data_IF_114920903292
#
_entry.id   IF_114920903292
#
_cell.length_a   1.000
_cell.length_b   1.000
_cell.length_c   1.000
_cell.angle_alpha   90.00
_cell.angle_beta   90.00
_cell.angle_gamma   90.00
#
_symmetry.space_group_name_H-M   'P 1'
#
loop_
_entity.id
_entity.type
_entity.pdbx_description
1 polymer ?
#
# COMPACT_ATOMS: atom_id res chain seq x y z
N UNK A 1 41.24 -75.73 -88.68
CA UNK A 1 39.55 -75.80 -88.66
C UNK A 1 38.87 -74.81 -88.11
N UNK A 2 37.85 -73.57 -89.20
CA UNK A 2 36.95 -72.79 -89.15
C UNK A 2 36.37 -72.56 -87.46
N UNK A 3 36.66 -71.61 -86.64
CA UNK A 3 36.20 -71.14 -85.68
C UNK A 3 34.85 -70.40 -86.29
N UNK A 4 33.26 -70.57 -85.78
CA UNK A 4 32.22 -69.97 -86.28
C UNK A 4 32.19 -68.71 -85.87
N UNK A 5 31.09 -67.52 -86.54
CA UNK A 5 31.18 -66.28 -86.17
C UNK A 5 30.09 -65.96 -85.09
N UNK A 6 30.55 -65.18 -84.21
CA UNK A 6 29.19 -64.92 -83.21
C UNK A 6 28.42 -63.53 -83.56
N UNK A 7 27.20 -63.73 -83.69
CA UNK A 7 26.04 -62.89 -83.74
C UNK A 7 25.87 -62.29 -82.57
N UNK A 8 26.07 -60.44 -82.73
CA UNK A 8 25.67 -60.22 -81.59
C UNK A 8 24.51 -58.98 -81.71
N UNK A 9 23.36 -59.32 -80.96
CA UNK A 9 22.63 -58.89 -81.16
C UNK A 9 22.05 -57.18 -79.98
N UNK A 10 22.27 -55.82 -80.79
CA UNK A 10 22.49 -55.03 -80.14
C UNK A 10 20.75 -54.64 -79.70
N UNK A 11 20.56 -54.80 -78.21
CA UNK A 11 19.45 -54.37 -77.98
C UNK A 11 19.60 -52.84 -77.17
N UNK A 12 18.88 -51.89 -78.65
CA UNK A 12 18.50 -50.23 -78.37
C UNK A 12 18.24 -49.89 -77.10
N UNK A 13 19.01 -49.14 -75.83
CA UNK A 13 18.46 -48.32 -75.26
C UNK A 13 18.11 -46.78 -75.61
N UNK A 14 16.44 -47.08 -75.16
CA UNK A 14 16.06 -45.69 -75.54
C UNK A 14 16.75 -43.99 -74.41
N UNK A 15 17.47 -43.49 -75.02
CA UNK A 15 17.92 -42.57 -74.28
C UNK A 15 16.67 -41.51 -74.12
N UNK A 16 15.99 -41.28 -72.94
CA UNK A 16 15.27 -40.09 -73.03
C UNK A 16 16.22 -38.94 -73.10
N UNK A 17 16.23 -38.31 -74.06
CA UNK A 17 15.99 -36.16 -74.09
C UNK A 17 16.34 -35.74 -73.34
N UNK A 18 17.00 -35.09 -72.64
CA UNK A 18 16.72 -33.66 -71.61
C UNK A 18 16.37 -32.87 -72.71
N UNK A 19 15.00 -32.32 -72.39
CA UNK A 19 14.78 -31.51 -72.65
C UNK A 19 15.36 -30.68 -72.41
N UNK A 20 16.58 -29.62 -72.69
CA UNK A 20 16.98 -28.15 -72.28
C UNK A 20 16.07 -27.09 -72.01
N UNK A 21 15.92 -26.79 -70.97
CA UNK A 21 15.53 -25.38 -70.94
C UNK A 21 15.61 -24.48 -71.39
N UNK A 22 14.81 -23.77 -72.01
CA UNK A 22 14.43 -22.81 -72.96
C UNK A 22 15.30 -21.26 -72.30
N UNK A 23 15.76 -20.37 -72.74
CA UNK A 23 16.22 -19.29 -71.88
C UNK A 23 15.37 -18.04 -71.43
N UNK A 24 14.47 -18.57 -72.36
CA UNK A 24 12.42 -17.82 -71.75
C UNK A 24 11.98 -18.23 -71.22
N UNK A 25 12.41 -19.68 -70.97
CA UNK A 25 11.62 -20.31 -69.41
C UNK A 25 11.82 -20.18 -68.29
N UNK A 26 13.29 -20.08 -68.28
CA UNK A 26 14.48 -19.59 -67.19
C UNK A 26 13.85 -17.98 -66.89
N UNK A 27 13.95 -17.43 -67.87
CA UNK A 27 13.58 -15.73 -67.40
C UNK A 27 11.82 -15.39 -67.22
N UNK A 28 11.19 -16.09 -67.53
CA UNK A 28 9.84 -16.14 -67.05
C UNK A 28 9.65 -16.82 -65.55
N UNK A 29 10.46 -17.84 -65.32
CA UNK A 29 9.98 -18.17 -64.29
C UNK A 29 10.91 -17.24 -62.87
N UNK A 30 12.03 -16.66 -63.53
CA UNK A 30 12.48 -15.65 -62.44
C UNK A 30 11.64 -14.19 -62.50
N UNK A 31 10.96 -14.03 -63.10
CA UNK A 31 9.96 -13.23 -63.71
C UNK A 31 8.57 -13.28 -62.77
N UNK A 32 8.43 -14.87 -62.50
CA UNK A 32 7.63 -15.19 -61.72
C UNK A 32 7.41 -15.21 -60.37
N UNK A 33 8.93 -15.74 -59.93
CA UNK A 33 9.25 -15.83 -58.82
C UNK A 33 9.82 -14.58 -57.87
N UNK A 34 10.55 -13.84 -58.63
CA UNK A 34 10.23 -12.41 -58.16
C UNK A 34 9.63 -11.62 -57.84
N UNK A 35 8.29 -11.39 -58.93
CA UNK A 35 7.18 -11.06 -58.62
C UNK A 35 6.04 -11.81 -57.05
N UNK A 36 6.43 -13.02 -57.21
CA UNK A 36 6.10 -13.77 -56.03
C UNK A 36 6.61 -12.83 -55.12
N UNK A 37 7.75 -13.09 -54.93
CA UNK A 37 8.78 -12.73 -53.81
C UNK A 37 8.02 -11.41 -53.20
N UNK A 38 8.07 -10.22 -53.98
CA UNK A 38 7.66 -8.83 -54.19
C UNK A 38 6.21 -8.94 -53.26
N UNK A 39 4.87 -9.86 -54.28
CA UNK A 39 4.08 -9.57 -53.33
C UNK A 39 4.31 -10.64 -51.66
N UNK A 40 5.25 -11.34 -51.75
CA UNK A 40 5.69 -11.95 -49.99
C UNK A 40 5.64 -10.95 -49.40
N UNK A 41 6.29 -9.67 -49.16
CA UNK A 41 7.31 -9.96 -48.92
C UNK A 41 5.80 -8.25 -48.22
N UNK A 42 5.18 -7.70 -48.88
CA UNK A 42 4.58 -6.84 -48.32
C UNK A 42 3.73 -6.99 -47.81
N UNK A 43 3.35 -8.46 -47.18
CA UNK A 43 2.23 -8.83 -46.58
C UNK A 43 2.96 -9.21 -45.34
N UNK A 44 4.04 -10.12 -45.24
CA UNK A 44 4.97 -9.83 -44.33
C UNK A 44 5.01 -9.00 -43.44
N UNK A 45 5.56 -8.09 -44.17
CA UNK A 45 5.93 -6.56 -43.24
C UNK A 45 4.63 -6.00 -42.15
N UNK A 46 3.81 -5.47 -43.00
CA UNK A 46 2.10 -5.86 -41.91
C UNK A 46 1.93 -6.23 -40.98
N UNK A 47 2.22 -8.32 -41.31
CA UNK A 47 2.34 -8.68 -40.17
C UNK A 47 2.99 -8.52 -38.76
N UNK A 48 4.55 -8.82 -39.17
CA UNK A 48 5.31 -8.37 -38.05
C UNK A 48 5.12 -7.30 -37.32
N UNK A 49 4.95 -5.79 -37.83
CA UNK A 49 4.53 -4.60 -37.19
C UNK A 49 3.20 -4.46 -36.39
N UNK A 50 2.29 -5.64 -37.35
CA UNK A 50 1.07 -6.01 -36.30
C UNK A 50 1.66 -6.82 -34.80
N UNK A 51 2.70 -7.46 -34.73
CA UNK A 51 3.04 -8.88 -33.98
C UNK A 51 3.89 -7.30 -33.08
N UNK A 52 4.62 -7.01 -33.23
CA UNK A 52 5.32 -5.64 -32.38
C UNK A 52 4.56 -5.00 -31.32
N UNK A 53 3.29 -4.53 -32.32
CA UNK A 53 2.67 -3.63 -31.34
C UNK A 53 1.77 -4.10 -30.67
N UNK A 54 1.05 -5.75 -30.67
CA UNK A 54 0.61 -6.19 -29.75
C UNK A 54 1.19 -6.84 -28.80
N UNK A 55 2.30 -7.23 -29.02
CA UNK A 55 3.78 -7.25 -28.02
C UNK A 55 3.79 -6.44 -27.23
N UNK A 56 3.90 -5.12 -27.73
CA UNK A 56 4.05 -3.75 -26.95
C UNK A 56 2.63 -3.72 -25.91
N UNK A 57 1.91 -3.81 -26.57
CA UNK A 57 0.42 -3.42 -25.42
C UNK A 57 0.51 -4.48 -24.31
N UNK A 58 0.94 -6.08 -24.51
CA UNK A 58 1.24 -6.77 -23.98
C UNK A 58 1.78 -6.49 -22.79
N UNK A 59 3.39 -6.32 -23.04
CA UNK A 59 4.33 -5.93 -21.90
C UNK A 59 3.89 -4.80 -21.25
N UNK A 60 3.25 -3.48 -22.18
CA UNK A 60 2.73 -2.28 -21.36
C UNK A 60 1.56 -2.54 -20.17
N UNK A 61 0.46 -3.37 -20.29
CA UNK A 61 -0.19 -4.56 -19.41
C UNK A 61 0.62 -4.99 -18.29
N UNK A 62 1.53 -5.85 -18.40
CA UNK A 62 2.84 -6.58 -17.40
C UNK A 62 3.49 -5.32 -16.72
N UNK A 63 4.04 -4.56 -17.30
CA UNK A 63 4.50 -3.32 -16.76
C UNK A 63 3.51 -2.61 -15.44
N UNK A 64 1.82 -2.35 -16.08
CA UNK A 64 0.78 -1.84 -15.28
C UNK A 64 0.87 -2.85 -13.92
N UNK A 65 0.71 -4.02 -14.18
CA UNK A 65 0.59 -4.93 -13.57
C UNK A 65 1.44 -5.32 -12.28
N UNK A 66 2.75 -4.99 -12.79
CA UNK A 66 3.72 -5.13 -12.09
C UNK A 66 3.48 -3.89 -10.91
N UNK A 67 2.98 -2.84 -10.72
CA UNK A 67 3.12 -1.12 -10.00
C UNK A 67 2.66 -1.47 -9.24
N UNK A 68 0.98 -1.36 -9.57
CA UNK A 68 -0.49 -1.35 -8.84
C UNK A 68 -0.90 -2.45 -8.54
N UNK A 69 -0.60 -3.72 -8.80
CA UNK A 69 -1.42 -4.97 -8.87
C UNK A 69 -2.35 -5.42 -9.92
N UNK A 70 -3.47 -6.66 -9.59
CA UNK A 70 -4.31 -6.64 -10.43
C UNK A 70 -5.74 -6.00 -9.64
N UNK A 71 -6.31 -5.11 -10.07
CA UNK A 71 -7.74 -4.59 -9.08
C UNK A 71 -8.83 -5.91 -9.32
N UNK A 72 -8.87 -6.22 -10.49
CA UNK A 72 -9.51 -7.74 -10.38
C UNK A 72 -9.84 -8.73 -10.18
N UNK A 73 -8.46 -9.44 -9.33
CA UNK A 73 -8.27 -10.80 -8.62
C UNK A 73 -8.71 -10.03 -7.50
N UNK A 74 -9.91 -11.42 -6.98
CA UNK A 74 -10.28 -11.07 -5.20
C UNK A 74 -9.61 -12.58 -4.48
N UNK A 75 -9.36 -12.75 -3.31
CA UNK A 75 -9.00 -13.79 -2.55
C UNK A 75 -9.97 -13.46 -1.68
N UNK A 76 -10.59 -14.85 -1.79
CA UNK A 76 -11.66 -14.63 -0.55
C UNK A 76 -12.92 -13.49 -0.68
N UNK A 77 -12.79 -13.10 -1.99
CA UNK A 77 -14.01 -11.84 -2.28
C UNK A 77 -13.73 -10.46 -1.71
N UNK A 78 -12.19 -10.53 -1.51
CA UNK A 78 -11.12 -9.43 -1.02
C UNK A 78 -10.80 -8.91 -2.25
N UNK A 79 -10.22 -8.09 -2.71
CA UNK A 79 -9.48 -7.87 -3.51
C UNK A 79 -7.57 -7.72 -3.14
N UNK A 80 -7.31 -8.79 -4.70
CA UNK A 80 -5.78 -8.99 -3.92
C UNK A 80 -5.14 -7.48 -4.01
N UNK A 81 -4.05 -7.32 -3.23
CA UNK A 81 -3.30 -6.44 -2.53
C UNK A 81 -2.18 -6.48 -3.05
N UNK A 82 -1.41 -6.40 -3.98
CA UNK A 82 -0.25 -6.89 -4.58
C UNK A 82 0.65 -5.67 -5.72
N UNK A 83 1.81 -5.95 -6.07
CA UNK A 83 2.69 -4.92 -6.90
C UNK A 83 3.59 -4.38 -5.98
N UNK A 84 4.18 -3.74 -6.99
CA UNK A 84 5.64 -2.60 -6.45
C UNK A 84 5.01 -1.73 -5.16
N UNK A 85 3.84 -0.72 -5.59
CA UNK A 85 3.15 0.28 -4.97
C UNK A 85 2.79 -0.14 -3.57
N UNK A 86 2.29 -1.41 -3.66
CA UNK A 86 1.34 -2.25 -2.25
C UNK A 86 2.83 -2.42 -1.28
N UNK A 87 3.82 -3.04 -1.44
CA UNK A 87 5.14 -3.18 -1.19
C UNK A 87 5.96 -2.49 -0.78
N UNK A 88 5.96 -1.20 -1.43
CA UNK A 88 7.56 -0.19 -1.45
C UNK A 88 6.97 1.15 -0.99
N UNK A 89 5.01 1.48 -1.23
CA UNK A 89 4.57 2.13 -0.69
C UNK A 89 5.20 3.66 -1.42
N UNK A 90 5.50 3.73 -2.51
CA UNK A 90 5.65 4.73 -3.36
C UNK A 90 5.76 4.00 -5.71
N UNK A 91 5.80 4.73 -6.11
CA UNK A 91 6.19 4.20 -7.53
C UNK A 91 7.58 4.09 -8.06
N UNK A 92 7.48 3.33 -8.73
CA UNK A 92 9.52 2.71 -9.18
C UNK A 92 9.83 4.07 -10.05
N UNK A 93 11.08 4.30 -9.59
CA UNK A 93 12.09 5.25 -10.03
C UNK A 93 12.50 4.69 -11.49
N UNK A 94 12.33 3.54 -11.65
CA UNK A 94 12.76 2.88 -13.53
C UNK A 94 11.67 2.10 -13.41
N UNK A 95 12.25 1.46 -15.14
CA UNK A 95 11.74 -0.08 -15.43
C UNK A 95 12.03 -1.15 -14.40
N UNK A 96 13.54 -1.08 -14.61
CA UNK A 96 15.01 -2.00 -14.11
C UNK A 96 14.45 -2.37 -12.32
N UNK A 97 14.11 -1.24 -12.19
CA UNK A 97 13.57 -1.72 -10.59
C UNK A 97 12.65 -2.56 -10.40
N UNK A 98 11.68 -2.97 -11.31
CA UNK A 98 10.96 -4.14 -11.28
C UNK A 98 11.39 -5.49 -11.82
N UNK A 99 12.77 -5.22 -11.59
CA UNK A 99 13.30 -6.72 -12.75
C UNK A 99 14.21 -7.02 -11.18
N UNK A 100 14.74 -5.96 -10.85
CA UNK A 100 16.37 -6.21 -9.87
C UNK A 100 15.99 -5.50 -8.41
N UNK A 101 15.47 -4.55 -8.74
CA UNK A 101 15.28 -3.62 -6.91
C UNK A 101 16.09 -2.38 -7.56
N UNK A 102 16.60 -2.29 -8.66
CA UNK A 102 17.25 -1.32 -8.81
C UNK A 102 17.51 -0.58 -10.22
N UNK A 103 18.05 0.78 -10.16
CA UNK A 103 17.91 1.78 -11.53
C UNK A 103 19.54 1.86 -11.85
N UNK A 104 20.63 1.55 -11.17
CA UNK A 104 21.65 1.54 -11.71
C UNK A 104 22.61 0.45 -10.64
N UNK A 105 23.81 -0.57 -11.40
CA UNK A 105 24.46 -1.36 -10.52
C UNK A 105 24.99 -0.77 -9.09
N UNK A 106 25.41 0.48 -8.90
CA UNK A 106 25.88 1.23 -8.12
C UNK A 106 25.07 1.65 -7.12
N UNK A 107 23.40 1.47 -7.26
CA UNK A 107 22.75 1.81 -6.09
C UNK A 107 22.66 0.79 -5.20
N UNK A 108 21.92 1.24 -4.24
CA UNK A 108 22.45 0.05 -3.00
C UNK A 108 21.23 -0.43 -3.07
N UNK A 109 21.00 -2.25 -2.37
CA UNK A 109 20.13 -2.85 -2.50
C UNK A 109 18.90 -2.53 -2.00
N UNK A 110 17.64 -2.51 -2.38
CA UNK A 110 16.59 -2.41 -2.07
C UNK A 110 16.05 -3.21 -0.64
N UNK A 111 15.64 -2.21 0.32
CA UNK A 111 14.79 -2.84 1.61
C UNK A 111 14.33 -3.96 1.60
N UNK A 112 14.85 -4.78 2.17
CA UNK A 112 14.59 -6.58 1.60
C UNK A 112 12.68 -6.69 2.49
N UNK A 113 11.85 -7.16 1.92
CA UNK A 113 10.38 -7.68 2.44
C UNK A 113 10.65 -8.18 3.80
N UNK A 114 10.72 -7.19 4.97
CA UNK A 114 10.88 -8.01 6.13
C UNK A 114 9.54 -7.01 6.78
N UNK A 115 8.79 -8.23 7.95
CA UNK A 115 8.10 -7.64 9.13
C UNK A 115 8.46 -6.80 9.58
N UNK A 116 7.91 -5.82 9.76
CA UNK A 116 8.21 -4.55 11.36
C UNK A 116 7.44 -4.59 12.18
N UNK A 117 7.94 -4.87 13.35
CA UNK A 117 7.66 -5.43 14.17
C UNK A 117 6.67 -4.71 14.93
N UNK A 118 6.88 -3.15 15.14
CA UNK A 118 6.35 -2.24 16.07
C UNK A 118 4.48 -2.19 15.40
N UNK A 119 4.83 -1.98 14.31
CA UNK A 119 3.43 -1.70 12.99
C UNK A 119 2.40 -3.35 12.65
N UNK A 120 3.50 -4.44 12.63
CA UNK A 120 3.00 -5.62 12.18
C UNK A 120 2.85 -5.60 10.69
N UNK A 121 2.87 -4.62 10.12
CA UNK A 121 2.97 -4.18 8.39
C UNK A 121 4.42 -5.17 7.74
N UNK A 122 3.96 -5.79 7.05
CA UNK A 122 5.56 -6.11 5.94
C UNK A 122 5.75 -4.88 5.16
N UNK A 123 6.81 -4.61 5.09
CA UNK A 123 7.63 -3.69 3.93
C UNK A 123 8.25 -4.09 2.96
N UNK A 124 8.67 -3.68 2.38
CA UNK A 124 10.16 -3.61 1.00
C UNK A 124 9.91 -4.11 -0.26
N UNK A 125 11.06 -4.40 -0.50
CA UNK A 125 11.42 -5.02 -1.78
C UNK A 125 11.18 -7.01 -1.83
N UNK A 126 10.04 -7.23 -2.37
CA UNK A 126 9.53 -9.07 -2.31
C UNK A 126 9.46 -9.83 -3.61
N UNK A 127 10.27 -9.07 -4.57
CA UNK A 127 11.03 -9.82 -5.80
C UNK A 127 10.81 -8.94 -7.17
N UNK A 128 11.42 -9.71 -8.09
CA UNK A 128 10.62 -9.43 -9.45
C UNK A 128 9.65 -9.20 -9.69
N UNK A 129 8.95 -8.02 -9.73
CA UNK A 129 7.84 -7.66 -10.14
C UNK A 129 7.33 -7.72 -11.43
N UNK A 130 8.50 -7.71 -12.35
CA UNK A 130 8.62 -7.82 -13.82
C UNK A 130 9.04 -9.52 -13.97
N UNK A 131 8.87 -10.59 -14.87
CA UNK A 131 9.77 -11.58 -15.66
C UNK A 131 10.07 -11.41 -16.81
N UNK A 132 11.31 -11.89 -16.67
CA UNK A 132 11.72 -11.78 -18.29
C UNK A 132 13.19 -12.63 -18.04
N UNK A 133 12.83 -13.03 -19.28
CA UNK A 133 14.55 -14.06 -19.22
C UNK A 133 15.81 -13.60 -19.69
N UNK A 134 16.89 -14.20 -18.73
CA UNK A 134 18.09 -13.25 -18.89
C UNK A 134 18.36 -13.66 -19.96
N UNK A 135 18.27 -12.39 -21.04
CA UNK A 135 19.02 -12.46 -22.68
C UNK A 135 21.06 -12.01 -22.38
N UNK A 136 21.65 -12.11 -23.44
CA UNK A 136 23.20 -12.34 -23.24
C UNK A 136 23.84 -11.13 -22.47
N UNK A 137 23.39 -9.62 -22.79
CA UNK A 137 23.77 -8.65 -21.49
C UNK A 137 23.04 -9.03 -20.25
N UNK A 138 22.20 -9.59 -19.85
CA UNK A 138 21.54 -9.85 -18.53
C UNK A 138 19.92 -9.23 -18.50
N UNK A 139 19.34 -8.84 -17.43
CA UNK A 139 17.71 -8.99 -17.46
C UNK A 139 17.30 -7.89 -18.44
N UNK A 140 16.81 -7.76 -19.49
CA UNK A 140 16.07 -6.68 -19.84
C UNK A 140 14.51 -6.68 -20.51
N UNK A 141 13.86 -5.73 -20.82
CA UNK A 141 12.10 -5.66 -20.70
C UNK A 141 11.84 -4.98 -21.66
N UNK A 142 12.23 -4.69 -22.97
CA UNK A 142 12.09 -4.26 -24.58
C UNK A 142 10.46 -3.89 -24.61
N UNK A 143 10.53 -3.50 -25.27
CA UNK A 143 9.32 -3.01 -25.85
C UNK A 143 8.78 -4.07 -27.53
N UNK A 144 7.90 -4.18 -28.08
CA UNK A 144 7.98 -5.30 -29.29
C UNK A 144 8.64 -4.56 -30.28
N UNK A 145 9.00 -3.26 -30.71
CA UNK A 145 10.18 -3.03 -31.36
C UNK A 145 11.62 -3.41 -31.21
N UNK A 146 11.86 -3.29 -29.90
CA UNK A 146 13.09 -3.73 -29.12
C UNK A 146 14.02 -2.49 -29.47
N UNK A 147 13.57 -1.60 -29.43
CA UNK A 147 14.16 0.11 -29.54
C UNK A 147 15.20 -0.36 -28.36
N UNK A 148 16.24 -0.01 -29.17
CA UNK A 148 18.07 0.15 -28.25
C UNK A 148 18.00 1.45 -27.81
N UNK A 149 18.06 1.11 -26.40
CA UNK A 149 17.97 2.55 -24.98
C UNK A 149 18.70 1.98 -23.99
N UNK A 150 19.17 2.97 -23.58
CA UNK A 150 19.93 2.86 -22.57
C UNK A 150 19.31 2.45 -21.23
N UNK A 151 20.18 1.53 -20.33
CA UNK A 151 19.86 1.32 -18.83
C UNK A 151 19.60 2.16 -17.98
N UNK A 152 18.49 2.45 -17.48
CA UNK A 152 17.41 1.23 -16.88
C UNK A 152 16.12 1.01 -17.74
N UNK A 153 15.37 1.82 -19.05
CA UNK A 153 14.78 1.70 -19.36
C UNK A 153 14.14 0.78 -20.33
N UNK A 154 15.13 0.24 -21.03
CA UNK A 154 15.18 -0.81 -21.94
C UNK A 154 14.40 -0.67 -23.18
N UNK A 155 14.70 0.59 -23.49
CA UNK A 155 14.01 1.86 -24.96
C UNK A 155 12.67 2.22 -24.58
N UNK A 156 11.78 2.06 -23.51
CA UNK A 156 10.76 2.57 -22.85
C UNK A 156 11.27 3.92 -22.51
N UNK A 157 10.18 4.88 -23.33
CA UNK A 157 9.96 6.03 -22.17
C UNK A 157 9.44 5.82 -20.97
N UNK A 158 10.60 5.88 -20.11
CA UNK A 158 10.11 5.95 -18.38
C UNK A 158 10.15 7.38 -17.74
N UNK A 159 9.43 7.65 -17.15
CA UNK A 159 9.42 8.59 -15.79
C UNK A 159 7.88 8.78 -15.31
N UNK A 160 8.57 9.53 -14.46
CA UNK A 160 7.41 10.46 -13.61
C UNK A 160 7.29 12.50 -14.49
N UNK A 161 7.97 11.85 -15.38
CA UNK A 161 8.11 13.44 -16.14
C UNK A 161 6.96 13.52 -17.53
N UNK A 162 7.18 15.07 -17.72
CA UNK A 162 6.77 15.41 -18.92
C UNK A 162 7.54 14.83 -20.13
N UNK A 163 6.68 14.98 -21.38
CA UNK A 163 7.39 14.23 -22.86
C UNK A 163 8.37 15.46 -23.03
N UNK A 164 9.73 14.57 -23.62
CA UNK A 164 10.83 15.69 -24.31
C UNK A 164 10.33 15.55 -25.19
N UNK A 165 9.47 17.11 -26.02
CA UNK A 165 9.90 16.69 -28.26
C UNK A 165 11.01 16.28 -28.58
N UNK A 166 10.61 15.56 -29.49
CA UNK A 166 12.03 15.18 -30.13
C UNK A 166 13.53 14.36 -30.21
N UNK A 167 13.15 14.03 -29.09
CA UNK A 167 14.69 13.30 -29.00
C UNK A 167 14.62 11.75 -29.34
N UNK A 168 15.52 11.13 -29.57
CA UNK A 168 15.70 9.57 -29.72
C UNK A 168 15.05 9.10 -28.14
N UNK A 169 14.64 7.76 -28.03
CA UNK A 169 13.72 6.78 -27.16
C UNK A 169 15.13 6.47 -25.77
N UNK A 170 16.06 6.44 -26.54
CA UNK A 170 17.10 6.06 -25.94
C UNK A 170 17.57 6.80 -24.81
N UNK A 171 17.46 8.23 -25.00
CA UNK A 171 17.96 9.51 -24.05
C UNK A 171 17.11 10.46 -23.94
N UNK A 172 15.69 10.13 -23.69
CA UNK A 172 14.70 11.50 -23.46
C UNK A 172 14.56 11.03 -21.87
N UNK A 173 14.71 9.89 -21.24
CA UNK A 173 14.38 10.21 -20.00
C UNK A 173 14.97 10.38 -18.43
N UNK A 174 15.99 11.45 -18.73
CA UNK A 174 17.27 11.61 -18.45
C UNK A 174 17.14 13.43 -17.75
N UNK A 175 15.99 14.22 -18.90
CA UNK A 175 16.64 15.48 -18.09
C UNK A 175 14.71 16.38 -18.16
N UNK A 176 13.99 15.79 -17.37
CA UNK A 176 12.79 16.35 -16.61
C UNK A 176 12.94 16.10 -15.43
N UNK A 177 11.85 17.23 -14.59
CA UNK A 177 11.77 17.18 -13.62
C UNK A 177 10.67 16.20 -13.41
N UNK A 178 10.75 15.38 -11.70
CA UNK A 178 10.00 14.74 -11.79
C UNK A 178 8.38 15.21 -11.10
N UNK A 179 6.97 14.73 -11.59
CA UNK A 179 5.97 15.12 -11.13
C UNK A 179 5.36 13.91 -10.17
N UNK A 180 5.40 14.43 -9.47
CA UNK A 180 4.73 13.61 -7.91
C UNK A 180 3.20 12.72 -8.89
N UNK A 181 3.22 11.77 -7.68
CA UNK A 181 1.89 10.80 -8.34
C UNK A 181 1.42 10.50 -9.83
N UNK A 182 2.50 10.54 -10.48
CA UNK A 182 2.39 10.26 -11.95
C UNK A 182 3.45 9.42 -12.92
N UNK A 183 2.92 8.50 -13.27
CA UNK A 183 4.39 7.38 -14.07
C UNK A 183 3.64 7.81 -15.86
N UNK A 184 4.39 7.84 -16.59
CA UNK A 184 4.68 7.48 -17.89
C UNK A 184 5.44 6.39 -18.17
N UNK A 185 5.11 5.64 -18.89
CA UNK A 185 5.27 4.62 -19.85
C UNK A 185 5.02 4.21 -21.53
N UNK A 186 6.21 4.61 -22.25
CA UNK A 186 5.45 4.64 -23.42
C UNK A 186 6.44 3.90 -24.33
N UNK A 187 5.76 3.30 -25.17
CA UNK A 187 6.98 2.43 -26.59
C UNK A 187 7.08 3.78 -27.76
N UNK A 188 8.39 3.81 -28.29
CA UNK A 188 7.94 4.75 -29.29
C UNK A 188 7.83 4.36 -31.19
N UNK A 189 7.01 3.17 -31.11
CA UNK A 189 6.69 2.47 -32.38
C UNK A 189 8.14 2.17 -33.36
N UNK A 190 7.70 1.89 -34.38
CA UNK A 190 8.59 1.48 -35.52
C UNK A 190 9.62 2.60 -36.02
N UNK A 191 9.50 3.82 -35.52
CA UNK A 191 10.24 5.13 -36.28
C UNK A 191 11.09 5.54 -34.80
N UNK A 192 11.25 4.89 -33.70
CA UNK A 192 11.68 5.03 -32.54
C UNK A 192 12.87 6.40 -32.32
N UNK A 193 11.26 7.58 -32.30
CA UNK A 193 11.58 8.61 -32.20
C UNK A 193 9.88 8.93 -30.96
N UNK A 194 10.68 9.95 -30.00
CA UNK A 194 9.90 10.32 -29.02
C UNK A 194 9.00 11.71 -29.89
N UNK A 195 7.62 11.68 -29.22
CA UNK A 195 6.81 12.86 -29.58
C UNK A 195 5.92 12.19 -30.73
N UNK A 196 5.99 11.42 -31.89
CA UNK A 196 5.39 11.27 -32.53
C UNK A 196 4.19 10.74 -32.61
N UNK A 197 3.07 12.01 -32.58
CA UNK A 197 1.60 12.13 -32.36
C UNK A 197 0.52 11.96 -33.65
N UNK A 198 1.79 11.97 -34.78
CA UNK A 198 0.58 11.90 -36.26
C UNK A 198 1.43 10.95 -37.12
N UNK A 199 0.86 9.50 -37.33
CA UNK A 199 2.02 8.72 -38.31
C UNK A 199 1.07 7.74 -38.61
N UNK A 200 1.15 6.47 -39.11
CA UNK A 200 0.54 5.34 -38.92
C UNK A 200 0.54 4.56 -37.23
N UNK A 201 -0.22 3.70 -37.46
CA UNK A 201 -0.77 2.98 -36.16
C UNK A 201 0.57 2.83 -35.53
N UNK A 202 1.77 2.26 -36.62
CA UNK A 202 2.82 1.41 -35.74
C UNK A 202 4.21 2.46 -35.75
N UNK A 203 3.91 3.71 -35.81
CA UNK A 203 5.15 4.81 -36.12
C UNK A 203 4.68 5.89 -34.96
N UNK A 204 3.30 5.98 -34.03
CA UNK A 204 2.85 6.48 -33.45
C UNK A 204 3.14 5.79 -31.81
N UNK A 205 3.79 6.98 -31.41
CA UNK A 205 4.35 6.42 -29.75
C UNK A 205 3.03 6.31 -28.79
N UNK A 206 2.82 5.32 -28.26
CA UNK A 206 2.04 3.98 -27.62
C UNK A 206 2.23 3.93 -26.08
N UNK A 207 1.16 3.88 -25.15
CA UNK A 207 0.25 4.90 -25.24
C UNK A 207 0.44 6.31 -25.62
N UNK A 208 -0.90 6.67 -25.89
CA UNK A 208 -0.73 8.45 -25.76
C UNK A 208 -1.16 8.83 -24.52
N UNK A 209 0.11 9.61 -23.65
CA UNK A 209 -0.05 9.95 -22.02
C UNK A 209 0.46 8.67 -21.20
N UNK A 210 -0.74 9.19 -19.81
CA UNK A 210 0.22 8.82 -18.91
C UNK A 210 -0.28 7.01 -18.66
N UNK A 211 0.20 6.07 -17.56
CA UNK A 211 0.34 4.98 -17.79
C UNK A 211 -1.02 4.54 -16.36
N UNK A 212 -0.46 5.92 -15.19
CA UNK A 212 -0.87 5.97 -13.81
C UNK A 212 -1.29 7.56 -13.75
N UNK A 213 -2.47 7.21 -12.97
CA UNK A 213 -1.67 8.70 -12.77
C UNK A 213 -2.69 8.50 -10.99
N UNK A 214 -2.91 9.87 -10.05
CA UNK A 214 -2.88 9.60 -8.83
C UNK A 214 -3.79 8.29 -8.49
N UNK A 215 -4.73 8.51 -8.77
CA UNK A 215 -6.07 7.72 -8.22
C UNK A 215 -5.99 5.75 -8.40
N UNK A 216 -5.05 5.63 -9.79
CA UNK A 216 -4.28 4.42 -10.02
C UNK A 216 -3.75 3.84 -8.58
N UNK A 217 -3.11 4.62 -8.06
CA UNK A 217 -2.09 3.96 -6.90
C UNK A 217 -2.19 4.63 -5.79
N UNK A 218 -3.31 5.72 -5.25
CA UNK A 218 -3.51 6.28 -4.09
C UNK A 218 -4.90 6.31 -3.64
N UNK A 219 -5.27 6.42 -2.87
CA UNK A 219 -6.30 6.52 -1.87
C UNK A 219 -6.97 7.52 -0.76
N UNK A 220 -7.83 8.16 -0.78
CA UNK A 220 -7.95 9.39 0.47
C UNK A 220 -8.62 8.85 1.15
N UNK A 221 -8.30 9.03 2.81
CA UNK A 221 -8.97 8.74 3.60
C UNK A 221 -9.48 9.53 4.20
N UNK A 222 -10.47 10.28 3.56
CA UNK A 222 -11.85 11.25 3.49
C UNK A 222 -12.74 10.98 4.80
N UNK A 223 -12.52 12.00 5.87
CA UNK A 223 -13.74 11.71 6.35
C UNK A 223 -13.34 11.01 8.21
N UNK A 224 -11.93 11.00 8.52
CA UNK A 224 -11.58 10.07 9.13
C UNK A 224 -10.97 11.47 10.69
N UNK A 225 -11.54 12.22 10.72
CA UNK A 225 -11.41 13.12 11.41
C UNK A 225 -11.37 12.79 12.75
N UNK A 226 -12.19 11.94 13.26
CA UNK A 226 -12.74 11.70 14.33
C UNK A 226 -12.81 10.38 14.54
N UNK A 227 -12.01 9.86 15.58
CA UNK A 227 -12.20 8.04 15.88
C UNK A 227 -11.72 7.78 17.30
N UNK A 228 -13.07 6.73 17.06
CA UNK A 228 -14.00 6.05 18.35
C UNK A 228 -12.82 5.62 18.89
N UNK A 229 -11.76 5.56 19.98
CA UNK A 229 -10.92 4.75 20.95
C UNK A 229 -11.68 4.25 21.99
N UNK A 230 -12.28 2.84 22.13
CA UNK A 230 -12.74 2.03 23.40
C UNK A 230 -11.45 0.94 24.00
N UNK A 231 -11.18 1.58 25.23
CA UNK A 231 -10.45 0.66 25.79
C UNK A 231 -11.07 -0.23 26.95
N UNK A 232 -10.63 -1.02 26.43
CA UNK A 232 -11.11 -2.60 27.45
C UNK A 232 -10.14 -2.96 27.78
N UNK A 233 -10.38 -2.96 29.76
CA UNK A 233 -9.40 -3.73 30.42
C UNK A 233 -10.10 -4.85 30.80
N UNK A 234 -8.96 -5.87 30.20
CA UNK A 234 -9.27 -6.98 30.75
C UNK A 234 -8.78 -7.59 31.96
N UNK A 235 -8.33 -6.92 32.64
CA UNK A 235 -7.43 -7.33 34.04
C UNK A 235 -8.82 -7.39 35.50
N UNK A 236 -8.44 -8.00 36.09
CA UNK A 236 -8.93 -7.88 37.28
C UNK A 236 -8.70 -6.54 38.71
N UNK A 237 -7.77 -5.47 37.98
CA UNK A 237 -7.22 -4.27 38.49
C UNK A 237 -8.04 -3.17 37.41
N UNK A 238 -8.12 -2.17 38.69
CA UNK A 238 -8.40 -0.92 37.65
C UNK A 238 -7.24 -0.79 37.53
N UNK A 239 -6.91 0.26 36.01
CA UNK A 239 -6.11 0.80 35.30
C UNK A 239 -5.98 1.82 35.02
N UNK A 240 -5.00 2.82 35.01
CA UNK A 240 -4.92 3.83 34.76
C UNK A 240 -4.06 4.61 33.25
N UNK A 241 -4.70 5.48 32.43
CA UNK A 241 -3.79 5.75 31.92
C UNK A 241 -3.42 6.93 31.69
N UNK A 242 -2.31 7.67 32.06
CA UNK A 242 -1.89 8.78 32.56
C UNK A 242 -1.78 9.75 31.59
N UNK A 243 -2.43 11.45 31.77
CA UNK A 243 -3.14 12.18 30.85
C UNK A 243 -1.37 12.35 30.12
N UNK A 244 -1.28 12.61 28.67
CA UNK A 244 -1.16 12.95 27.66
C UNK A 244 0.21 11.37 27.15
N UNK A 245 0.08 10.32 27.85
CA UNK A 245 0.72 9.22 27.52
C UNK A 245 0.56 8.03 26.37
N UNK A 246 -0.49 8.95 25.64
CA UNK A 246 -0.63 7.96 24.35
C UNK A 246 -0.86 8.79 23.27
N UNK A 247 -0.97 8.01 21.95
CA UNK A 247 -1.32 9.00 20.55
C UNK A 247 -1.61 7.86 19.45
N UNK A 248 -2.15 8.13 18.86
CA UNK A 248 -2.89 7.08 17.78
C UNK A 248 -1.59 7.62 16.39
N UNK A 249 -1.29 6.76 15.83
CA UNK A 249 -0.07 6.09 14.81
C UNK A 249 -0.72 5.99 13.68
N UNK A 250 -1.28 6.42 12.46
CA UNK A 250 -1.06 6.11 10.80
C UNK A 250 0.53 5.28 10.45
N UNK A 251 0.35 4.23 10.43
CA UNK A 251 1.49 3.11 10.18
C UNK A 251 1.27 2.94 8.12
N UNK A 252 2.13 3.60 7.61
CA UNK A 252 2.03 3.31 6.05
C UNK A 252 3.36 2.92 5.72
N UNK A 253 3.20 2.71 4.63
CA UNK A 253 4.74 2.50 3.99
C UNK A 253 5.47 3.53 2.84
N UNK A 254 6.78 4.14 3.33
CA UNK A 254 7.35 4.93 2.68
C UNK A 254 8.75 4.46 1.98
N UNK A 255 9.32 4.53 0.79
CA UNK A 255 10.20 4.44 0.07
C UNK A 255 11.08 2.12 0.74
N UNK A 256 10.03 1.77 0.65
CA UNK A 256 10.44 0.30 1.38
C UNK A 256 10.25 -0.04 2.86
N UNK A 257 10.08 0.94 3.73
CA UNK A 257 10.01 0.80 4.65
C UNK A 257 9.05 1.98 5.84
N UNK A 258 8.94 1.29 6.81
CA UNK A 258 7.52 1.90 7.64
C UNK A 258 8.01 2.91 7.82
N UNK A 259 6.99 3.99 7.81
CA UNK A 259 7.35 5.89 7.99
C UNK A 259 7.34 5.68 9.45
N UNK A 260 8.85 5.72 9.89
CA UNK A 260 9.07 6.20 11.34
C UNK A 260 8.70 7.25 12.29
N UNK A 261 8.88 7.19 13.13
CA UNK A 261 8.70 8.69 14.27
C UNK A 261 9.91 9.44 13.88
N UNK A 262 9.74 10.55 14.18
CA UNK A 262 10.98 11.64 13.81
C UNK A 262 12.24 11.34 15.35
N UNK A 263 13.05 11.74 15.37
CA UNK A 263 13.66 11.48 16.85
C UNK A 263 13.87 13.10 17.82
N UNK A 264 13.07 13.71 17.24
CA UNK A 264 13.17 14.89 18.36
C UNK A 264 11.48 15.50 18.33
N UNK A 265 11.30 16.30 19.73
CA UNK A 265 9.64 15.70 19.94
C UNK A 265 8.92 17.16 18.96
N UNK A 266 9.98 18.03 18.72
CA UNK A 266 8.99 19.26 17.67
C UNK A 266 9.11 18.71 16.56
N UNK A 267 9.64 17.53 15.60
CA UNK A 267 9.76 16.89 14.63
C UNK A 267 8.61 16.11 14.63
N UNK A 268 8.27 15.59 15.51
CA UNK A 268 7.32 13.84 16.02
C UNK A 268 6.15 14.72 15.97
N UNK A 269 5.94 16.09 16.72
CA UNK A 269 4.82 16.38 17.06
C UNK A 269 3.85 17.15 16.09
N UNK A 270 5.21 17.62 14.58
CA UNK A 270 4.15 17.90 13.51
C UNK A 270 4.30 17.00 12.25
N UNK A 271 4.50 15.53 12.75
CA UNK A 271 3.51 14.72 11.74
C UNK A 271 2.49 14.62 11.77
N UNK A 272 1.85 13.90 10.17
CA UNK A 272 0.30 14.52 10.28
C UNK A 272 -0.30 13.26 10.53
N UNK A 273 0.63 12.29 10.60
CA UNK A 273 -0.02 10.59 10.39
C UNK A 273 -0.18 10.50 12.15
N UNK A 274 -0.17 10.96 12.84
CA UNK A 274 -0.09 11.43 14.65
C UNK A 274 -1.29 11.99 14.68
N UNK A 275 -2.14 10.87 15.90
CA UNK A 275 -3.61 12.21 16.99
C UNK A 275 -2.22 13.13 17.56
N UNK A 276 -3.36 14.27 18.01
CA UNK A 276 -3.32 14.97 19.54
C UNK A 276 -2.40 13.73 20.50
N UNK A 277 -2.30 14.54 20.79
CA UNK A 277 -2.36 13.50 22.91
C UNK A 277 -3.22 13.48 23.43
N UNK A 278 -3.41 11.53 23.93
CA UNK A 278 -4.51 11.66 24.30
C UNK A 278 -3.74 10.53 25.66
N UNK A 279 -4.68 10.17 27.01
CA UNK A 279 -6.08 11.36 27.03
C UNK A 279 -5.36 12.71 27.93
N UNK A 280 -6.44 13.80 27.88
CA UNK A 280 -6.14 15.32 28.30
C UNK A 280 -5.91 15.24 30.13
N UNK A 281 -6.67 13.90 30.55
CA UNK A 281 -6.29 13.84 31.58
C UNK A 281 -6.17 12.71 31.95
N UNK A 282 -5.70 12.23 33.46
CA UNK A 282 -5.65 10.48 33.34
C UNK A 282 -7.10 9.76 33.37
N UNK A 283 -6.81 8.90 32.51
CA UNK A 283 -7.96 7.98 32.40
C UNK A 283 -8.53 7.05 33.95
N UNK A 284 -9.31 6.80 33.94
CA UNK A 284 -9.62 5.47 35.17
C UNK A 284 -10.37 4.45 33.91
N UNK A 285 -9.78 3.29 34.04
CA UNK A 285 -10.80 1.86 33.23
C UNK A 285 -10.93 0.72 34.22
N UNK A 286 -12.22 1.06 34.19
CA UNK A 286 -12.66 -0.08 35.25
C UNK A 286 -11.89 -1.49 34.87
N UNK A 287 -12.33 -2.23 36.32
CA UNK A 287 -11.79 -3.78 36.14
C UNK A 287 -12.83 -4.57 35.46
N UNK A 288 -12.34 -5.49 34.51
CA UNK A 288 -13.29 -6.51 34.09
C UNK A 288 -14.94 -6.89 34.44
N UNK A 289 -14.57 -7.06 35.89
CA UNK A 289 -15.81 -6.92 36.89
C UNK A 289 -16.81 -5.49 36.90
N UNK A 290 -16.10 -4.68 36.55
CA UNK A 290 -16.55 -2.92 36.65
C UNK A 290 -16.60 -2.93 37.98
N UNK A 291 -15.87 -3.24 38.96
CA UNK A 291 -15.85 -2.65 39.99
C UNK A 291 -14.74 -1.95 40.48
N UNK A 292 -14.93 -0.67 41.06
CA UNK A 292 -14.24 0.50 41.16
C UNK A 292 -14.32 0.47 42.69
N UNK A 293 -12.84 0.97 43.43
CA UNK A 293 -13.12 1.00 44.62
C UNK A 293 -13.03 2.25 45.11
N UNK A 294 -13.79 3.19 45.71
CA UNK A 294 -13.61 4.41 46.09
C UNK A 294 -14.14 4.45 47.61
N UNK A 295 -12.95 6.35 47.73
CA UNK A 295 -13.23 6.92 49.17
C UNK A 295 -13.96 7.75 49.05
N UNK A 296 -14.39 7.88 50.66
CA UNK A 296 -15.75 8.82 50.74
C UNK A 296 -15.19 10.32 50.27
N UNK A 297 -15.98 11.22 49.61
CA UNK A 297 -16.57 12.68 49.21
C UNK A 297 -16.54 12.67 47.46
N UNK A 298 -16.06 14.00 47.61
CA UNK A 298 -16.90 14.61 46.01
C UNK A 298 -16.32 14.10 44.85
N UNK A 299 -17.43 13.71 44.17
CA UNK A 299 -17.24 13.23 42.31
C UNK A 299 -17.95 14.02 41.60
N UNK A 300 -17.52 14.77 40.72
CA UNK A 300 -18.42 15.62 39.62
C UNK A 300 -19.03 14.55 38.66
N UNK A 301 -20.37 14.60 38.58
CA UNK A 301 -20.99 13.39 36.92
C UNK A 301 -21.79 14.82 35.99
N UNK A 302 -21.95 13.85 34.98
CA UNK A 302 -22.37 14.84 34.07
C UNK A 302 -23.88 15.03 34.16
N UNK A 303 -24.20 16.46 33.44
CA UNK A 303 -25.04 17.20 33.96
C UNK A 303 -26.60 16.48 33.37
N UNK A 304 -27.78 16.67 34.24
CA UNK A 304 -28.95 15.68 33.94
C UNK A 304 -28.43 14.09 34.86
N UNK A 305 -27.38 14.05 35.21
CA UNK A 305 -27.32 12.36 36.17
C UNK A 305 -28.23 12.88 37.40
N UNK A 306 -28.77 11.65 38.17
CA UNK A 306 -29.89 11.32 39.08
C UNK A 306 -29.54 10.06 39.83
N UNK A 307 -29.54 10.34 41.08
CA UNK A 307 -29.71 9.68 42.30
C UNK A 307 -30.89 8.97 42.82
N UNK A 308 -31.27 7.70 42.56
CA UNK A 308 -31.98 7.03 43.37
C UNK A 308 -31.69 5.89 44.11
N UNK A 309 -31.67 5.94 45.26
CA UNK A 309 -31.25 5.27 46.52
C UNK A 309 -29.41 4.88 46.02
N UNK A 310 -29.09 3.72 45.78
CA UNK A 310 -27.89 3.64 45.34
C UNK A 310 -27.56 3.46 43.61
N UNK A 311 -28.83 3.58 42.75
CA UNK A 311 -28.76 3.72 41.76
C UNK A 311 -28.87 5.26 40.84
N UNK A 312 -27.54 5.41 40.57
CA UNK A 312 -26.96 6.59 39.54
C UNK A 312 -27.37 6.21 38.61
N UNK A 313 -28.23 7.11 37.74
CA UNK A 313 -28.64 6.83 36.00
C UNK A 313 -27.73 8.07 36.16
N UNK A 314 -26.52 8.26 34.81
CA UNK A 314 -25.68 8.82 34.43
C UNK A 314 -26.10 9.13 33.19
N UNK A 315 -26.03 10.48 32.67
CA UNK A 315 -25.90 10.98 31.65
C UNK A 315 -24.60 10.89 30.76
N UNK A 316 -24.52 10.79 29.37
CA UNK A 316 -23.53 11.15 28.69
C UNK A 316 -22.41 11.92 28.76
N UNK A 317 -21.35 11.88 29.18
CA UNK A 317 -19.84 12.46 29.81
C UNK A 317 -19.39 12.40 30.03
N UNK A 318 -18.34 12.56 31.47
CA UNK A 318 -17.33 11.88 31.95
C UNK A 318 -17.54 11.94 33.78
N UNK A 319 -16.76 11.29 34.37
CA UNK A 319 -17.07 10.95 35.72
C UNK A 319 -15.69 11.69 36.36
N UNK A 320 -15.47 12.55 37.06
CA UNK A 320 -14.41 13.54 36.94
C UNK A 320 -14.09 13.01 38.98
N UNK A 321 -13.15 12.49 38.95
CA UNK A 321 -12.52 11.72 40.34
C UNK A 321 -11.51 13.01 41.01
N UNK A 322 -11.94 13.82 41.88
CA UNK A 322 -10.82 14.35 43.07
C UNK A 322 -9.51 13.38 42.88
N UNK A 323 -8.67 14.24 42.97
CA UNK A 323 -7.65 13.35 43.46
C UNK A 323 -7.82 13.07 44.91
N UNK A 324 -7.25 11.62 45.29
CA UNK A 324 -7.32 10.57 46.97
C UNK A 324 -8.63 9.92 46.68
N UNK A 325 -9.64 9.99 45.72
CA UNK A 325 -11.14 9.55 45.64
C UNK A 325 -10.87 8.12 45.44
N UNK A 326 -10.06 7.96 44.46
CA UNK A 326 -9.81 6.10 43.86
C UNK A 326 -8.07 6.11 44.56
N UNK A 327 -8.65 5.04 44.81
CA UNK A 327 -7.04 3.87 45.74
C UNK A 327 -5.89 3.83 44.96
N UNK A 328 -5.63 4.33 43.07
CA UNK A 328 -5.04 3.75 42.53
C UNK A 328 -4.14 4.84 41.54
N UNK A 329 -2.70 4.26 41.85
CA UNK A 329 -2.21 5.54 41.59
C UNK A 329 -2.04 6.27 39.44
N UNK A 330 -1.81 7.44 38.99
CA UNK A 330 -1.66 8.27 39.94
C UNK A 330 -2.58 9.15 40.51
N UNK A 331 -3.89 8.57 40.53
CA UNK A 331 -5.46 9.09 40.90
C UNK A 331 -5.40 9.69 42.49
N UNK A 332 -4.86 8.65 43.23
CA UNK A 332 -4.45 9.16 44.73
C UNK A 332 -4.11 10.56 44.97
N UNK A 333 -3.06 11.24 44.09
CA UNK A 333 -2.34 12.12 43.79
C UNK A 333 -2.82 13.26 42.98
N UNK A 334 -3.60 12.82 41.80
CA UNK A 334 -3.93 13.85 41.09
C UNK A 334 -5.67 13.42 40.69
N UNK A 335 -6.06 14.41 39.87
CA UNK A 335 -7.63 14.19 39.46
C UNK A 335 -7.43 13.51 38.21
N UNK A 336 -8.31 12.23 37.84
CA UNK A 336 -8.73 11.57 37.63
C UNK A 336 -10.03 11.12 36.40
N UNK A 337 -10.14 11.07 35.62
CA UNK A 337 -11.53 10.94 34.67
C UNK A 337 -12.00 9.19 33.80
N UNK A 338 -13.36 9.11 34.08
CA UNK A 338 -13.89 7.63 33.37
C UNK A 338 -14.88 8.32 32.48
N UNK A 339 -14.51 8.50 31.16
CA UNK A 339 -16.13 8.69 30.19
C UNK A 339 -16.75 8.09 30.11
N UNK A 340 -18.36 7.93 30.29
CA UNK A 340 -19.25 7.49 30.15
C UNK A 340 -20.65 8.06 29.47
N UNK A 341 -21.45 6.78 28.52
CA UNK A 341 -22.40 6.84 27.81
C UNK A 341 -23.69 7.21 28.73
N UNK A 342 -24.75 7.36 28.73
CA UNK A 342 -25.75 7.39 29.79
C UNK A 342 -26.34 5.56 29.90
N UNK A 343 -26.48 5.87 31.28
CA UNK A 343 -26.75 4.06 32.10
C UNK A 343 -26.80 4.11 33.41
N UNK A 344 -27.05 3.05 33.59
CA UNK A 344 -27.33 2.84 35.35
C UNK A 344 -25.99 2.67 35.86
N UNK A 345 -25.42 3.37 37.30
CA UNK A 345 -24.09 2.78 37.90
C UNK A 345 -24.60 2.63 39.48
N UNK A 346 -24.42 1.45 39.86
CA UNK A 346 -24.04 1.30 41.77
C UNK A 346 -23.31 2.31 42.45
N UNK A 347 -23.28 3.05 42.75
CA UNK A 347 -23.04 3.78 44.04
C UNK A 347 -22.89 3.42 45.58
N UNK A 348 -22.26 3.23 46.60
CA UNK A 348 -22.40 2.97 47.81
C UNK A 348 -23.27 3.88 48.93
N UNK A 349 -23.50 2.78 49.28
CA UNK A 349 -24.72 3.28 50.05
C UNK A 349 -24.10 4.78 50.99
N UNK A 350 -25.28 5.45 51.19
CA UNK A 350 -25.22 6.66 51.68
C UNK A 350 -24.92 8.23 50.85
N UNK A 351 -24.23 7.37 49.70
CA UNK A 351 -24.56 8.38 48.32
C UNK A 351 -25.26 9.98 48.47
N UNK A 352 -24.73 10.87 48.18
CA UNK A 352 -25.89 11.55 47.92
C UNK A 352 -25.81 12.79 46.56
N UNK A 353 -26.32 13.25 45.68
CA UNK A 353 -26.11 13.90 44.63
C UNK A 353 -26.97 15.30 44.93
N UNK A 354 -25.83 16.12 44.65
CA UNK A 354 -26.37 17.59 44.65
C UNK A 354 -26.09 19.02 43.37
N UNK A 355 -26.81 18.88 42.48
CA UNK A 355 -26.46 19.47 41.07
C UNK A 355 -25.88 18.74 40.55
N UNK A 356 -24.64 19.06 39.92
CA UNK A 356 -23.51 17.65 39.26
C UNK A 356 -22.52 17.20 40.72
N UNK A 357 -22.57 17.75 41.47
CA UNK A 357 -21.66 17.31 42.75
C UNK A 357 -22.09 15.71 43.43
N UNK A 358 -21.33 15.09 42.80
CA UNK A 358 -21.85 13.38 43.76
C UNK A 358 -21.03 13.41 45.22
N UNK A 359 -21.74 13.38 46.34
CA UNK A 359 -20.84 13.04 47.46
C UNK A 359 -20.83 11.72 47.39
N UNK A 360 -20.10 10.40 47.03
CA UNK A 360 -20.04 9.48 47.14
C UNK A 360 -19.53 9.12 49.07
N UNK A 361 -20.43 7.80 49.64
CA UNK A 361 -20.00 7.05 50.30
C UNK A 361 -18.71 6.49 50.33
N UNK A 362 -17.77 5.79 51.10
CA UNK A 362 -16.74 4.85 50.72
C UNK A 362 -17.37 3.54 50.29
N UNK A 363 -16.50 2.70 49.84
CA UNK A 363 -17.10 1.44 49.12
C UNK A 363 -16.96 1.25 47.91
N UNK A 364 -17.22 0.13 46.90
CA UNK A 364 -17.37 -0.37 46.26
C UNK A 364 -18.53 0.35 45.05
N UNK A 365 -17.89 0.94 43.66
CA UNK A 365 -18.74 1.76 42.90
C UNK A 365 -19.25 0.66 41.76
N UNK A 366 -19.58 0.29 41.08
CA UNK A 366 -20.62 -0.48 39.97
C UNK A 366 -20.77 0.00 38.50
N UNK A 367 -19.66 0.12 37.32
CA UNK A 367 -19.41 0.49 36.49
C UNK A 367 -19.81 -0.60 35.41
N UNK A 368 -20.82 -0.98 34.60
CA UNK A 368 -21.20 -1.91 33.54
C UNK A 368 -20.38 -1.19 32.63
N UNK A 369 -19.94 -2.24 31.54
CA UNK A 369 -19.21 -1.99 30.29
C UNK A 369 -19.96 -1.39 29.56
N UNK A 370 -21.08 -1.45 29.13
CA UNK A 370 -22.45 -0.57 28.49
C UNK A 370 -22.66 0.71 28.30
N UNK A 371 -21.89 1.10 29.88
CA UNK A 371 -22.11 2.41 30.25
C UNK A 371 -20.81 3.41 29.97
N UNK A 372 -19.40 2.48 29.30
CA UNK A 372 -18.10 3.10 29.24
C UNK A 372 -18.28 3.68 27.96
N UNK A 373 -18.06 5.28 27.31
CA UNK A 373 -17.73 5.68 26.56
C UNK A 373 -16.47 5.47 25.89
N UNK A 374 -16.33 5.16 24.74
CA UNK A 374 -15.09 5.28 23.77
C UNK A 374 -14.44 7.01 23.79
N UNK A 375 -12.91 6.71 24.04
CA UNK A 375 -12.72 8.26 23.89
C UNK A 375 -12.28 8.65 22.29
N UNK A 376 -12.97 9.98 22.07
CA UNK A 376 -12.82 10.06 20.79
C UNK A 376 -11.55 10.92 20.95
N UNK A 377 -10.85 10.82 19.56
CA UNK A 377 -9.80 11.06 18.88
C UNK A 377 -9.32 10.95 17.44
N UNK A 378 -8.73 12.03 16.95
CA UNK A 378 -8.06 11.76 15.70
C UNK A 378 -7.02 12.26 14.80
N UNK A 379 -6.94 11.60 13.87
CA UNK A 379 -5.34 12.56 13.47
C UNK A 379 -5.25 13.91 12.86
N UNK A 380 -4.08 14.03 12.91
CA UNK A 380 -4.15 15.91 12.95
C UNK A 380 -4.17 15.85 11.40
N UNK A 381 -4.22 15.01 10.46
CA UNK A 381 -4.58 15.16 8.89
C UNK A 381 -5.83 14.43 8.82
N UNK A 382 -6.91 14.55 7.89
CA UNK A 382 -7.52 14.08 8.18
C UNK A 382 -7.91 13.73 6.59
N UNK A 383 -7.34 13.92 5.66
CA UNK A 383 -7.36 14.22 3.81
C UNK A 383 -6.08 13.21 3.56
N UNK A 384 -5.82 11.89 4.10
CA UNK A 384 -4.75 11.04 3.66
C UNK A 384 -4.62 10.92 2.32
N UNK A 385 -3.99 11.01 1.46
CA UNK A 385 -3.61 10.47 0.25
C UNK A 385 -2.15 9.56 0.19
N UNK A 386 -2.84 8.27 1.01
CA UNK A 386 -1.98 6.51 0.62
C UNK A 386 -1.55 5.73 -0.56
N UNK A 387 -0.69 5.64 -0.53
CA UNK A 387 -0.44 4.45 -1.41
C UNK A 387 -1.57 2.97 -1.13
N UNK A 388 -1.84 2.79 -2.31
CA UNK A 388 -2.22 1.00 -2.24
C UNK A 388 -1.26 -0.02 -1.66
N UNK A 389 -1.97 -0.35 -0.41
CA UNK A 389 -1.46 -1.15 0.30
C UNK A 389 -2.03 -1.83 1.06
N UNK A 390 -1.67 -2.38 2.60
CA UNK A 390 -2.06 -2.57 3.83
C UNK A 390 -1.51 -1.68 4.49
N UNK A 391 -2.60 -0.54 5.31
CA UNK A 391 -1.57 0.13 6.42
C UNK A 391 -2.28 -0.43 8.00
N UNK A 392 -2.05 0.48 8.97
CA UNK A 392 -2.21 0.16 10.27
C UNK A 392 -2.25 1.31 11.28
N UNK A 393 -3.39 1.28 11.41
CA UNK A 393 -3.93 2.32 13.38
C UNK A 393 -3.30 1.61 14.26
N UNK A 394 -2.37 2.74 14.90
CA UNK A 394 -1.76 1.81 15.87
C UNK A 394 -2.08 2.66 17.49
N UNK A 395 -2.55 1.93 18.63
CA UNK A 395 -2.14 2.91 19.44
C UNK A 395 -0.60 2.79 20.42
N UNK A 396 0.27 4.04 20.52
CA UNK A 396 1.28 4.34 21.14
C UNK A 396 1.84 5.00 21.71
N UNK A 397 2.59 4.61 22.63
CA UNK A 397 3.32 5.40 23.87
C UNK A 397 3.59 6.84 23.22
N UNK A 398 3.53 8.18 24.14
CA UNK A 398 3.98 9.01 24.00
C UNK A 398 4.81 9.40 25.30
N UNK A 399 6.36 9.08 25.25
CA UNK A 399 6.90 9.17 26.72
C UNK A 399 8.22 9.87 26.03
N UNK A 400 7.83 11.04 25.59
CA UNK A 400 8.84 12.29 25.26
C UNK A 400 10.25 12.39 25.76
N UNK A 401 11.38 12.42 25.75
CA UNK A 401 12.78 11.90 26.06
C UNK A 401 13.23 11.04 26.28
N UNK A 402 11.92 9.75 26.67
CA UNK A 402 12.64 8.66 26.62
C UNK A 402 12.34 7.31 25.21
N UNK A 403 13.08 7.59 24.65
CA UNK A 403 13.27 6.89 23.41
C UNK A 403 13.34 5.46 23.49
N UNK A 404 13.43 4.91 24.55
CA UNK A 404 12.97 3.42 24.75
C UNK A 404 11.67 3.40 24.82
N UNK A 405 11.20 4.19 25.19
CA UNK A 405 9.05 3.61 25.49
C UNK A 405 8.82 4.41 24.35
N UNK A 406 9.06 5.50 23.90
CA UNK A 406 7.93 6.80 22.84
C UNK A 406 8.06 6.13 21.72
N UNK A 407 6.36 6.00 21.37
CA UNK A 407 6.67 5.13 19.91
C UNK A 407 6.16 3.76 20.17
N UNK A 408 6.44 2.93 20.91
CA UNK A 408 5.97 1.77 20.86
C UNK A 408 4.25 1.59 21.04
N UNK A 409 3.95 0.39 21.04
CA UNK A 409 2.88 0.46 20.55
C UNK A 409 2.37 -0.24 22.58
N UNK A 410 0.81 0.84 22.92
CA UNK A 410 0.42 0.60 23.80
C UNK A 410 -0.60 -0.99 24.37
N UNK A 411 0.03 -1.46 24.93
CA UNK A 411 -0.47 -2.71 25.51
C UNK A 411 -1.37 -2.63 26.95
N UNK A 412 -1.19 -1.37 27.77
CA UNK A 412 -1.35 -1.32 29.05
C UNK A 412 -0.08 -0.86 29.77
N UNK A 413 0.79 -1.16 29.21
CA UNK A 413 2.73 -0.83 29.61
C UNK A 413 2.63 0.04 28.27
N UNK A 414 3.63 1.38 28.47
CA UNK A 414 5.12 1.39 27.52
C UNK A 414 5.91 0.43 27.37
N UNK A 415 6.05 -0.53 28.04
CA UNK A 415 7.25 -1.51 28.17
C UNK A 415 7.21 -2.74 26.35
N UNK A 416 8.10 -2.34 26.18
CA UNK A 416 8.16 -3.39 24.98
C UNK A 416 7.09 -5.06 24.82
N UNK A 417 6.27 -4.98 24.93
CA UNK A 417 5.26 -6.20 24.71
C UNK A 417 4.46 -5.96 23.53
N UNK A 418 4.45 -6.42 22.58
CA UNK A 418 3.60 -6.50 21.19
C UNK A 418 1.96 -7.76 21.01
N UNK A 419 1.42 -7.57 22.29
CA UNK A 419 0.59 -8.80 22.36
C UNK A 419 -0.72 -7.95 21.61
N UNK A 420 -1.14 -6.60 21.68
CA UNK A 420 -2.42 -6.20 21.08
C UNK A 420 -2.01 -5.92 19.89
N UNK A 421 -3.15 -6.75 18.88
CA UNK A 421 -3.11 -6.62 17.22
C UNK A 421 -3.63 -5.35 16.88
N UNK A 422 -2.85 -4.64 16.10
CA UNK A 422 -3.15 -3.60 15.70
C UNK A 422 -4.00 -3.16 14.82
N UNK A 423 -4.84 -2.52 14.18
CA UNK A 423 -6.37 -2.05 13.13
C UNK A 423 -5.64 -2.26 11.70
N UNK A 424 -5.61 -3.08 11.26
CA UNK A 424 -5.17 -3.19 9.73
C UNK A 424 -6.29 -2.48 8.60
N UNK A 425 -6.11 -1.52 7.96
CA UNK A 425 -6.59 -0.76 7.13
C UNK A 425 -6.02 -1.31 5.34
N UNK A 426 -6.69 -2.04 4.50
CA UNK A 426 -6.56 -2.65 3.49
C UNK A 426 -7.16 -1.64 2.29
N UNK A 427 -6.27 -0.96 1.31
CA UNK A 427 -6.62 -0.42 0.43
C UNK A 427 -6.57 -0.61 -0.78
N UNK A 428 -6.99 -0.99 -2.13
CA UNK A 428 -6.58 -1.42 -3.42
C UNK A 428 -6.62 -0.24 -3.89
N UNK A 429 -6.38 -0.43 -5.40
CA UNK A 429 -6.18 0.69 -6.30
C UNK A 429 -7.96 1.02 -7.08
N UNK A 430 -8.20 2.41 -6.97
CA UNK A 430 -9.56 2.93 -7.61
C UNK A 430 -10.60 2.45 -6.70
N UNK A 431 -10.43 2.28 -5.58
CA UNK A 431 -11.59 1.80 -4.35
C UNK A 431 -12.42 3.25 -4.21
N UNK A 432 -13.96 1.98 -3.97
CA UNK A 432 -14.61 3.66 -3.14
C UNK A 432 -13.92 3.90 -1.84
N UNK A 433 -13.60 5.15 -1.32
CA UNK A 433 -12.52 5.64 -0.03
C UNK A 433 -13.35 4.81 0.93
N UNK A 434 -12.69 3.83 2.08
CA UNK A 434 -13.09 2.68 2.91
C UNK A 434 -13.90 4.01 3.91
N UNK A 435 -15.19 3.22 4.44
CA UNK A 435 -15.53 3.88 5.67
C UNK A 435 -15.13 4.14 6.74
N UNK A 436 -15.36 5.10 7.50
CA UNK A 436 -14.75 5.41 8.50
C UNK A 436 -14.72 4.21 9.68
N UNK A 437 -13.72 3.72 10.41
CA UNK A 437 -13.68 2.49 10.95
C UNK A 437 -14.73 2.06 12.07
N UNK A 438 -14.98 1.26 12.01
CA UNK A 438 -15.90 1.19 13.61
C UNK A 438 -15.13 1.53 14.95
N UNK A 439 -15.24 1.47 15.71
CA UNK A 439 -15.31 2.24 17.46
C UNK A 439 -13.57 1.12 17.23
N UNK A 440 -12.36 1.40 17.37
CA UNK A 440 -11.17 0.91 17.44
C UNK A 440 -11.40 0.54 19.31
N UNK A 441 -11.22 -0.87 19.39
CA UNK A 441 -11.45 -1.33 20.33
C UNK A 441 -10.08 -1.97 20.67
N UNK A 442 -9.08 -1.42 21.77
CA UNK A 442 -7.92 -1.51 22.27
C UNK A 442 -7.90 -2.55 23.88
N UNK A 443 -7.49 -3.47 23.73
CA UNK A 443 -7.55 -4.24 24.58
C UNK A 443 -6.64 -4.24 25.92
N UNK A 444 -6.29 -4.04 26.95
CA UNK A 444 -5.36 -4.12 27.87
C UNK A 444 -5.46 -5.66 28.93
N UNK A 445 -4.37 -6.13 28.33
CA UNK A 445 -4.43 -7.56 28.97
C UNK A 445 -3.17 -7.77 30.31
N UNK A 446 -2.23 -6.52 30.11
CA UNK A 446 -1.39 -6.75 31.73
C UNK A 446 -1.84 -6.30 32.76
#
# INVERSE_FOLDING_TARGET
MKLPEMHLTATTYSTHKAAGFTLVELLLILFILGSLALLGTAVVDGVDEQSRYDETKQRLTLIKRAIVGDANRTVNGEPEISGFVADMGRLPACLRELLDGKCADADPAPTAWALDAQSGIWAGWRGPYLETLPGRDGLSFPDGWRTAGDAPNYGWVFGQHAEVDGTACATAAASAAAVPDKIIVQSCGSDFKVGETAGDEYSVDYPAGELLGLNDWKNNLAGWDLIDVFFNNATGAVKTITANSLRLKLNYRDDGAVKPLDATDAERDAQEFLSPILPDANLVLPPASGLIAVTAGDVTVPVGSALAGETLTLAEGSLLFTAGRIAVTPCDALSCELPVKAGEVLVPAGSSLAGVTLTLAAGNMTVPPAVVAPYLTGLSNNNFSLPSGVHVLTLICNDVGNVANDGKRYDGTCADTPLNSPYFIKLAPRQVPPLKPNPLVWNIEQ
#
